data_IF_245226809531
#
_entry.id   IF_245226809531
#
_cell.length_a   1.000
_cell.length_b   1.000
_cell.length_c   1.000
_cell.angle_alpha   90.00
_cell.angle_beta   90.00
_cell.angle_gamma   90.00
#
_symmetry.space_group_name_H-M   'P 1'
#
loop_
_entity.id
_entity.type
_entity.pdbx_description
1 polymer ?
#
# COMPACT_ATOMS: atom_id res chain seq x y z
N UNK A 1 11.47 -10.17 -35.37
CA UNK A 1 11.60 -8.26 -33.91
C UNK A 1 12.12 -8.80 -33.22
N UNK A 2 12.77 -8.71 -32.53
CA UNK A 2 13.53 -8.77 -30.63
C UNK A 2 12.52 -8.33 -29.94
N UNK A 3 11.98 -9.49 -29.01
CA UNK A 3 10.75 -9.09 -28.57
C UNK A 3 11.08 -8.08 -27.15
N UNK A 4 10.17 -7.02 -26.93
CA UNK A 4 10.38 -6.21 -26.23
C UNK A 4 9.98 -6.49 -24.62
N UNK A 5 11.06 -6.35 -24.16
CA UNK A 5 10.89 -6.91 -22.40
C UNK A 5 11.53 -5.84 -21.19
N UNK A 6 10.28 -5.45 -20.49
CA UNK A 6 10.92 -4.26 -19.53
C UNK A 6 10.96 -5.00 -18.62
N UNK A 7 12.42 -4.60 -17.36
CA UNK A 7 12.41 -5.25 -15.74
C UNK A 7 11.36 -4.09 -14.90
N UNK A 8 11.07 -3.87 -14.53
CA UNK A 8 10.59 -3.15 -13.61
C UNK A 8 11.36 -3.23 -12.12
N UNK A 9 11.49 -2.18 -11.44
CA UNK A 9 12.51 -3.03 -9.82
C UNK A 9 11.92 -2.14 -8.90
N UNK A 10 11.22 -2.66 -8.04
CA UNK A 10 10.33 -2.12 -6.90
C UNK A 10 10.88 -2.87 -5.67
N UNK A 11 11.76 -3.02 -4.59
CA UNK A 11 11.82 -4.26 -3.44
C UNK A 11 10.83 -4.03 -2.57
N UNK A 12 10.29 -2.26 -1.98
CA UNK A 12 9.91 -2.00 -0.47
C UNK A 12 9.61 -0.55 -0.60
N UNK A 13 8.60 0.12 0.30
CA UNK A 13 8.04 -0.75 1.29
C UNK A 13 6.68 -1.51 0.57
N UNK A 14 5.63 -1.87 1.40
CA UNK A 14 4.45 -2.91 1.12
C UNK A 14 3.58 -1.92 0.17
N UNK A 15 3.40 -0.74 0.73
CA UNK A 15 2.56 0.00 0.30
C UNK A 15 3.01 0.93 -1.22
N UNK A 16 4.34 1.12 -1.05
CA UNK A 16 4.76 1.77 -2.11
C UNK A 16 4.95 0.56 -2.89
N UNK A 17 5.25 -0.88 -3.37
CA UNK A 17 5.11 -1.93 -4.39
C UNK A 17 3.65 -2.11 -4.90
N UNK A 18 2.56 -1.76 -3.69
CA UNK A 18 1.41 -1.73 -4.02
C UNK A 18 1.20 -0.35 -4.93
N UNK A 19 1.16 0.73 -4.41
CA UNK A 19 1.46 1.62 -5.88
C UNK A 19 1.99 1.39 -7.17
N UNK A 20 2.81 0.81 -7.12
CA UNK A 20 2.75 0.59 -8.51
C UNK A 20 2.19 -0.19 -9.69
N UNK A 21 1.30 -1.34 -8.83
CA UNK A 21 0.01 -2.28 -9.64
C UNK A 21 -0.58 -1.17 -10.60
N UNK A 22 -1.36 -0.21 -10.40
CA UNK A 22 -2.07 0.46 -11.45
C UNK A 22 -1.32 0.55 -12.65
N UNK A 23 0.04 1.51 -12.47
CA UNK A 23 1.08 1.41 -13.34
C UNK A 23 1.06 0.38 -14.41
N UNK A 24 1.87 -0.70 -13.79
CA UNK A 24 2.38 -1.69 -14.52
C UNK A 24 0.84 -2.60 -15.29
N UNK A 25 -0.47 -2.24 -14.57
CA UNK A 25 -1.56 -3.10 -15.00
C UNK A 25 -1.69 -2.12 -16.84
N UNK A 26 -1.97 -0.71 -16.29
CA UNK A 26 -1.93 0.34 -17.17
C UNK A 26 -1.50 0.16 -18.55
N UNK A 27 0.15 -0.18 -17.76
CA UNK A 27 1.42 -0.36 -19.07
C UNK A 27 1.04 -1.89 -19.84
N UNK A 28 0.80 -2.97 -19.06
CA UNK A 28 0.79 -4.28 -19.84
C UNK A 28 -0.68 -4.43 -20.98
N UNK A 29 -2.12 -3.34 -20.50
CA UNK A 29 -3.13 -3.15 -20.89
C UNK A 29 -2.59 -2.52 -22.54
N UNK A 30 -1.99 -1.49 -22.29
CA UNK A 30 -1.91 -0.70 -23.59
C UNK A 30 -0.47 -0.82 -24.71
N UNK A 31 0.69 -2.10 -23.70
CA UNK A 31 1.67 -2.95 -25.06
C UNK A 31 1.52 -3.67 -24.99
N UNK A 32 0.35 -4.64 -24.79
CA UNK A 32 0.06 -6.24 -24.73
C UNK A 32 0.98 -7.55 -25.58
N UNK A 33 1.90 -6.14 -26.84
CA UNK A 33 2.92 -7.03 -26.97
C UNK A 33 4.38 -6.97 -26.39
N UNK A 34 4.45 -6.49 -25.34
CA UNK A 34 5.65 -6.18 -24.36
C UNK A 34 5.15 -7.24 -23.35
N UNK A 35 6.88 -7.81 -22.81
CA UNK A 35 6.75 -8.62 -21.64
C UNK A 35 7.01 -7.48 -20.64
N UNK A 36 6.46 -7.66 -19.59
CA UNK A 36 7.04 -7.40 -18.37
C UNK A 36 7.31 -8.17 -17.17
N UNK A 37 8.36 -7.64 -16.37
CA UNK A 37 9.12 -8.71 -15.52
C UNK A 37 9.29 -7.67 -14.15
N UNK A 38 8.25 -7.90 -13.39
CA UNK A 38 8.35 -6.90 -12.06
C UNK A 38 9.52 -7.72 -11.50
N UNK A 39 10.62 -6.94 -10.51
CA UNK A 39 11.64 -7.18 -9.82
C UNK A 39 11.13 -6.86 -8.43
N UNK A 40 10.69 -8.06 -7.34
CA UNK A 40 10.47 -7.63 -6.28
C UNK A 40 11.05 -8.46 -4.90
N UNK A 41 10.74 -8.71 -3.49
CA UNK A 41 10.54 -9.10 -2.94
C UNK A 41 9.39 -10.26 -3.11
N UNK A 42 9.77 -11.54 -2.31
CA UNK A 42 8.46 -12.80 -2.09
C UNK A 42 7.42 -11.86 -2.36
N UNK A 43 6.95 -11.17 -0.79
CA UNK A 43 6.05 -10.64 -0.05
C UNK A 43 4.61 -10.41 -1.31
N UNK A 44 5.59 -9.58 -2.17
CA UNK A 44 4.96 -9.06 -3.57
C UNK A 44 4.31 -9.26 -4.54
N UNK A 45 4.44 -10.95 -4.60
CA UNK A 45 3.66 -12.03 -5.68
C UNK A 45 2.80 -11.89 -5.69
N UNK A 46 1.29 -11.83 -4.96
CA UNK A 46 0.45 -11.75 -5.08
C UNK A 46 -0.42 -10.20 -6.04
N UNK A 47 0.47 -9.32 -6.17
CA UNK A 47 0.06 -8.04 -6.48
C UNK A 47 0.48 -8.22 -7.67
N UNK A 48 1.26 -9.16 -8.48
CA UNK A 48 1.52 -9.06 -10.13
C UNK A 48 1.48 -10.72 -10.62
N UNK A 49 1.15 -11.31 -9.69
CA UNK A 49 0.63 -13.01 -10.17
C UNK A 49 -0.31 -12.84 -10.97
N UNK A 50 -0.74 -13.22 -12.05
CA UNK A 50 -2.30 -12.67 -12.77
C UNK A 50 -2.76 -11.79 -12.59
N UNK A 51 -1.75 -10.54 -12.94
CA UNK A 51 -2.17 -9.42 -13.32
C UNK A 51 -3.07 -8.58 -14.36
N UNK A 52 -1.76 -9.25 -15.18
CA UNK A 52 -2.09 -9.40 -16.96
C UNK A 52 -1.13 -10.36 -17.51
N UNK A 53 -1.88 -10.92 -18.77
CA UNK A 53 -0.57 -12.10 -19.11
C UNK A 53 0.02 -11.99 -19.73
N UNK A 54 1.09 -10.73 -20.09
CA UNK A 54 2.54 -10.07 -20.30
C UNK A 54 2.80 -9.76 -19.50
N UNK A 55 2.62 -9.94 -17.79
CA UNK A 55 3.14 -9.53 -16.63
C UNK A 55 3.86 -10.59 -15.79
N UNK A 56 4.77 -10.78 -15.60
CA UNK A 56 5.93 -11.56 -14.77
C UNK A 56 6.08 -11.33 -13.51
N UNK A 57 6.41 -12.35 -12.01
CA UNK A 57 6.80 -11.80 -11.01
C UNK A 57 8.45 -12.55 -10.95
N UNK A 58 9.43 -11.96 -11.03
CA UNK A 58 10.71 -12.34 -10.35
C UNK A 58 10.92 -12.06 -8.99
N UNK A 59 11.14 -13.25 -7.85
CA UNK A 59 11.46 -12.80 -6.65
C UNK A 59 12.82 -12.47 -6.50
N UNK A 60 13.38 -11.85 -5.26
CA UNK A 60 14.52 -11.26 -5.07
C UNK A 60 14.78 -11.58 -3.66
N UNK A 61 15.77 -12.22 -2.72
CA UNK A 61 15.65 -12.78 -1.92
C UNK A 61 16.47 -11.86 -1.33
N UNK A 62 16.82 -10.30 -1.03
CA UNK A 62 17.65 -9.42 -0.19
C UNK A 62 18.01 -9.90 1.08
N UNK A 63 18.22 -10.64 1.39
CA UNK A 63 18.52 -10.73 2.88
C UNK A 63 18.89 -12.23 3.02
N UNK A 64 18.85 -13.16 2.02
CA UNK A 64 19.32 -14.21 2.07
C UNK A 64 19.93 -14.52 0.75
N UNK A 65 19.63 -15.20 -0.52
CA UNK A 65 20.49 -14.96 -1.55
C UNK A 65 21.23 -14.00 -2.60
N UNK A 66 20.61 -13.00 -2.17
CA UNK A 66 21.61 -12.20 -3.23
C UNK A 66 21.57 -10.80 -1.92
N UNK A 67 22.26 -11.06 -0.95
CA UNK A 67 22.49 -10.10 0.35
C UNK A 67 23.46 -10.06 -0.11
N UNK A 68 23.44 -8.58 0.14
CA UNK A 68 25.45 -7.45 -0.09
C UNK A 68 25.88 -7.36 -1.70
N UNK A 69 27.06 -7.16 -2.18
CA UNK A 69 27.57 -6.29 -3.30
C UNK A 69 27.73 -8.25 -3.81
N UNK A 70 27.99 -9.05 -3.15
CA UNK A 70 28.28 -10.39 -3.93
C UNK A 70 26.89 -10.98 -4.44
N UNK A 71 25.78 -10.59 -3.70
CA UNK A 71 24.68 -11.54 -3.93
C UNK A 71 23.64 -10.37 -4.93
N UNK A 72 24.01 -9.19 -4.86
CA UNK A 72 23.42 -7.94 -6.41
C UNK A 72 24.27 -8.55 -7.84
N UNK A 73 25.47 -8.60 -7.37
CA UNK A 73 26.38 -9.14 -9.03
C UNK A 73 25.70 -10.58 -9.11
N UNK A 74 25.40 -11.30 -8.64
CA UNK A 74 24.51 -13.01 -8.60
C UNK A 74 23.21 -12.60 -9.60
N UNK A 75 22.64 -11.45 -8.59
CA UNK A 75 20.97 -11.47 -9.61
C UNK A 75 21.41 -10.68 -10.48
N UNK A 76 22.64 -9.49 -10.57
CA UNK A 76 22.68 -9.15 -11.86
C UNK A 76 23.28 -10.25 -13.18
N UNK A 77 23.81 -11.29 -12.56
CA UNK A 77 24.16 -11.99 -13.87
C UNK A 77 22.72 -12.64 -14.69
N UNK A 78 21.82 -13.04 -13.09
CA UNK A 78 20.48 -13.91 -13.56
C UNK A 78 19.93 -12.69 -14.44
N UNK A 79 19.73 -11.30 -14.19
CA UNK A 79 18.66 -10.37 -15.09
C UNK A 79 19.55 -10.41 -16.39
N UNK A 80 20.62 -9.91 -16.91
CA UNK A 80 21.00 -10.09 -18.25
C UNK A 80 20.79 -11.12 -19.04
N UNK A 81 20.72 -12.70 -18.72
CA UNK A 81 19.71 -13.67 -18.96
C UNK A 81 19.00 -13.45 -19.67
N UNK A 82 18.12 -12.81 -18.98
CA UNK A 82 16.46 -12.76 -19.31
C UNK A 82 16.04 -12.01 -20.65
N UNK A 83 17.77 -10.97 -21.10
CA UNK A 83 17.46 -10.31 -22.32
C UNK A 83 16.62 -9.07 -22.16
N UNK A 84 15.94 -8.28 -21.37
CA UNK A 84 15.38 -6.82 -21.42
C UNK A 84 16.34 -6.26 -22.29
N UNK A 85 14.65 -5.31 -22.46
CA UNK A 85 15.39 -4.40 -23.57
C UNK A 85 15.16 -3.03 -22.97
N UNK A 86 14.99 -2.81 -22.06
CA UNK A 86 14.66 -1.67 -20.82
C UNK A 86 13.91 -1.84 -19.69
N UNK A 87 14.83 -0.64 -18.15
CA UNK A 87 15.19 -0.64 -16.93
C UNK A 87 14.40 0.15 -16.08
N UNK A 88 13.58 -0.16 -15.75
CA UNK A 88 12.44 1.25 -14.79
C UNK A 88 12.78 0.37 -13.20
N UNK A 89 13.34 1.52 -13.09
CA UNK A 89 13.78 1.64 -11.87
C UNK A 89 13.16 2.51 -10.57
N UNK A 90 11.65 1.80 -10.22
CA UNK A 90 10.72 2.42 -9.55
C UNK A 90 11.05 2.93 -7.96
N UNK A 91 12.00 2.55 -6.98
CA UNK A 91 12.95 2.60 -6.15
C UNK A 91 13.80 3.67 -5.76
N UNK A 92 15.10 3.57 -6.58
CA UNK A 92 15.72 4.33 -6.26
C UNK A 92 16.43 4.60 -5.20
N UNK A 93 16.99 3.27 -4.63
CA UNK A 93 17.60 3.13 -3.42
C UNK A 93 19.18 2.32 -3.68
N UNK A 94 20.15 2.37 -2.46
CA UNK A 94 21.06 2.00 -3.09
C UNK A 94 21.37 0.71 -3.74
N UNK A 95 20.56 -0.39 -3.04
CA UNK A 95 20.19 -2.00 -4.13
C UNK A 95 19.80 -1.68 -4.88
N UNK A 96 19.01 -1.51 -5.80
CA UNK A 96 18.23 -0.67 -7.31
C UNK A 96 19.40 -0.03 -8.09
N UNK A 97 19.74 0.81 -6.93
CA UNK A 97 21.33 1.89 -7.90
C UNK A 97 22.35 1.42 -8.18
N UNK A 98 22.65 0.31 -7.28
CA UNK A 98 23.47 -0.75 -7.95
C UNK A 98 23.53 -1.56 -9.06
N UNK A 99 21.96 -2.15 -9.47
CA UNK A 99 21.47 -2.70 -10.33
C UNK A 99 21.85 -1.67 -11.83
N UNK A 100 21.34 -0.72 -11.16
CA UNK A 100 20.99 0.42 -12.61
C UNK A 100 22.36 0.96 -13.26
N UNK A 101 23.49 1.35 -12.22
CA UNK A 101 24.93 1.11 -12.22
C UNK A 101 25.45 0.16 -13.35
N UNK A 102 24.84 -0.91 -13.35
CA UNK A 102 25.52 -1.89 -13.69
C UNK A 102 24.75 -2.14 -15.18
N UNK A 103 23.50 -1.95 -15.15
CA UNK A 103 22.78 -1.88 -16.52
C UNK A 103 23.20 -0.71 -17.33
N UNK A 104 23.57 0.18 -17.03
CA UNK A 104 24.10 1.54 -17.66
C UNK A 104 25.65 1.45 -18.23
N UNK A 105 26.23 0.63 -17.64
CA UNK A 105 27.43 -0.20 -18.04
C UNK A 105 27.65 -0.95 -19.00
N UNK A 106 26.44 -1.45 -19.26
CA UNK A 106 26.32 -2.73 -20.18
C UNK A 106 25.12 -2.24 -21.48
N UNK A 107 25.28 -0.46 -21.44
CA UNK A 107 24.25 0.07 -22.88
C UNK A 107 23.15 -0.55 -22.30
N UNK A 108 22.50 -0.59 -21.57
CA UNK A 108 20.51 -0.75 -21.54
C UNK A 108 19.76 0.61 -21.85
N UNK A 109 19.09 0.16 -21.85
CA UNK A 109 18.17 1.77 -21.92
C UNK A 109 17.53 1.84 -20.30
N UNK A 110 17.71 2.54 -19.70
CA UNK A 110 17.49 2.56 -18.43
C UNK A 110 16.65 3.89 -17.74
N UNK A 111 15.61 3.88 -17.07
CA UNK A 111 15.17 4.88 -16.35
C UNK A 111 15.19 4.73 -14.94
N UNK A 112 14.97 6.00 -14.67
CA UNK A 112 14.54 5.41 -13.11
C UNK A 112 13.72 7.19 -12.55
N UNK A 113 12.69 6.65 -10.77
CA UNK A 113 12.25 7.84 -10.41
C UNK A 113 12.38 8.79 -10.05
N UNK A 114 12.24 10.01 -10.24
CA UNK A 114 12.25 11.21 -9.62
C UNK A 114 11.35 11.33 -8.39
N UNK A 115 11.79 11.17 -7.29
CA UNK A 115 11.38 11.17 -5.61
C UNK A 115 10.89 12.88 -5.30
N UNK A 116 11.34 13.74 -6.12
CA UNK A 116 10.98 15.43 -5.90
C UNK A 116 11.35 15.32 -4.82
N UNK A 117 12.55 15.45 -3.98
CA UNK A 117 13.07 15.72 -3.03
C UNK A 117 13.16 17.00 -2.55
N UNK A 118 13.32 17.76 -3.85
CA UNK A 118 13.31 19.16 -3.28
C UNK A 118 12.09 19.79 -2.70
N UNK A 119 10.93 19.62 -3.22
CA UNK A 119 9.42 19.79 -2.90
C UNK A 119 9.35 19.14 -2.18
N UNK A 120 9.18 17.73 -1.80
CA UNK A 120 8.70 16.99 -0.45
C UNK A 120 9.82 17.91 1.11
N UNK A 121 11.03 18.03 0.58
CA UNK A 121 11.83 19.00 1.67
C UNK A 121 11.18 20.34 2.56
N UNK A 122 10.58 21.23 1.13
CA UNK A 122 9.83 22.25 1.31
C UNK A 122 8.72 21.95 1.97
N UNK A 123 8.01 20.92 1.46
CA UNK A 123 6.86 20.91 2.43
C UNK A 123 7.11 20.32 3.76
N UNK A 124 8.34 20.10 4.29
CA UNK A 124 8.30 19.32 6.00
C UNK A 124 8.93 20.05 6.60
N UNK A 125 9.49 21.50 5.81
CA UNK A 125 10.11 22.55 6.37
C UNK A 125 9.53 23.03 7.94
N UNK A 126 10.75 23.33 8.77
CA UNK A 126 10.60 23.95 9.82
C UNK A 126 10.36 25.35 9.72
N UNK A 127 10.89 26.07 8.87
CA UNK A 127 10.78 27.42 8.46
C UNK A 127 10.54 27.69 7.11
N UNK A 128 9.45 28.91 6.51
CA UNK A 128 9.40 29.04 5.73
C UNK A 128 8.56 27.62 5.00
N UNK A 129 7.64 26.72 5.42
CA UNK A 129 7.32 26.05 4.51
C UNK A 129 5.95 25.74 3.31
N UNK A 130 6.52 25.29 2.72
CA UNK A 130 5.37 25.32 1.22
C UNK A 130 4.42 24.29 1.37
N UNK A 131 3.20 24.55 1.65
CA UNK A 131 2.13 23.35 1.23
C UNK A 131 1.94 23.31 -0.06
N UNK A 132 2.44 22.83 -1.07
CA UNK A 132 2.20 22.71 -2.23
C UNK A 132 2.36 20.89 -2.75
N UNK A 133 1.29 20.22 -2.90
CA UNK A 133 0.74 19.19 -3.56
C UNK A 133 1.89 18.65 -4.36
N UNK A 134 2.87 17.51 -4.32
CA UNK A 134 3.79 16.99 -5.12
C UNK A 134 3.03 16.25 -5.98
N UNK A 135 3.71 15.49 -7.34
CA UNK A 135 2.99 14.70 -7.56
C UNK A 135 3.11 12.98 -7.33
N UNK A 136 2.04 12.49 -7.66
CA UNK A 136 1.70 11.14 -7.35
C UNK A 136 2.59 10.28 -7.40
N UNK A 137 2.68 9.22 -6.20
CA UNK A 137 3.75 8.30 -6.45
C UNK A 137 3.44 7.38 -7.69
N UNK A 138 1.93 7.42 -8.46
CA UNK A 138 1.60 6.66 -9.72
C UNK A 138 2.13 7.92 -10.86
N UNK A 139 1.92 8.88 -10.65
CA UNK A 139 2.32 9.84 -11.58
C UNK A 139 3.94 9.28 -11.97
N UNK A 140 4.85 9.72 -10.63
CA UNK A 140 6.12 9.28 -10.69
C UNK A 140 6.65 8.10 -11.24
N UNK A 141 5.81 7.48 -10.86
CA UNK A 141 6.23 5.95 -11.68
C UNK A 141 5.61 5.86 -13.03
N UNK A 142 4.69 6.13 -13.95
CA UNK A 142 4.62 6.63 -15.28
C UNK A 142 5.16 7.48 -16.22
N UNK A 143 6.26 8.62 -15.22
CA UNK A 143 7.19 9.32 -15.92
C UNK A 143 7.79 8.47 -16.33
N UNK A 144 8.71 7.32 -15.49
CA UNK A 144 9.37 6.60 -15.68
C UNK A 144 9.87 5.79 -17.05
N UNK A 145 8.38 5.34 -17.07
CA UNK A 145 8.00 4.53 -18.02
C UNK A 145 7.93 5.65 -19.71
N UNK A 146 7.49 6.86 -19.25
CA UNK A 146 7.75 7.71 -20.66
C UNK A 146 9.12 7.91 -21.10
N UNK A 147 9.87 8.11 -20.16
CA UNK A 147 11.42 8.07 -20.11
C UNK A 147 11.98 7.03 -20.93
N UNK A 148 11.34 5.81 -20.90
CA UNK A 148 11.68 4.75 -21.52
C UNK A 148 11.50 4.47 -22.70
N UNK A 149 10.08 5.27 -23.40
CA UNK A 149 9.35 5.77 -24.49
C UNK A 149 8.28 4.98 -24.27
N UNK A 150 7.52 4.59 -23.50
CA UNK A 150 6.54 3.92 -23.39
C UNK A 150 5.42 4.83 -22.50
N UNK A 151 5.01 6.11 -22.88
CA UNK A 151 4.23 6.65 -21.99
C UNK A 151 3.05 5.63 -22.08
N UNK A 152 2.58 5.83 -20.38
CA UNK A 152 1.18 5.46 -19.93
C UNK A 152 -0.06 6.06 -19.45
N UNK A 153 -0.97 5.85 -19.87
CA UNK A 153 -2.29 6.62 -19.86
C UNK A 153 -3.24 5.54 -18.38
N UNK A 154 -3.09 5.82 -17.33
CA UNK A 154 -3.66 4.90 -16.38
C UNK A 154 -4.88 5.09 -16.50
N UNK A 155 -5.03 3.52 -16.38
CA UNK A 155 -6.39 2.99 -16.50
C UNK A 155 -6.47 1.65 -15.82
N UNK A 156 -6.82 1.86 -14.22
CA UNK A 156 -6.57 0.67 -13.19
C UNK A 156 -7.81 0.81 -12.83
N UNK A 157 -8.53 0.31 -12.87
CA UNK A 157 -10.18 -0.22 -11.52
C UNK A 157 -10.01 -0.97 -10.28
N UNK A 158 -9.55 -1.93 -9.98
CA UNK A 158 -9.42 -2.96 -9.48
C UNK A 158 -8.19 -4.25 -9.73
N UNK A 159 -7.70 -4.85 -8.73
CA UNK A 159 -7.45 -6.11 -9.12
C UNK A 159 -8.29 -7.52 -9.70
N UNK A 160 -9.24 -6.75 -8.94
CA UNK A 160 -10.42 -8.13 -9.45
C UNK A 160 -11.28 -8.02 -10.61
N UNK A 161 -10.90 -6.38 -11.23
CA UNK A 161 -11.99 -6.18 -12.49
C UNK A 161 -13.01 -5.39 -12.13
N UNK A 162 -13.76 -5.79 -12.70
CA UNK A 162 -15.59 -5.07 -12.49
C UNK A 162 -16.50 -5.76 -11.12
N UNK A 163 -15.13 -6.98 -11.05
CA UNK A 163 -16.24 -7.56 -9.84
C UNK A 163 -15.00 -7.72 -8.39
N UNK A 164 -15.39 -8.48 -7.48
CA UNK A 164 -14.65 -9.06 -6.34
C UNK A 164 -13.92 -10.29 -6.23
N UNK A 165 -12.97 -10.10 -4.97
CA UNK A 165 -12.59 -11.41 -4.61
C UNK A 165 -13.24 -12.76 -4.16
N UNK A 166 -13.09 -13.83 -4.70
CA UNK A 166 -13.62 -15.18 -4.51
C UNK A 166 -13.95 -15.76 -2.89
N UNK A 167 -14.58 -15.13 -1.71
CA UNK A 167 -14.61 -15.29 -0.63
C UNK A 167 -15.20 -16.82 -0.09
N UNK A 168 -14.93 -17.75 -1.42
CA UNK A 168 -15.37 -19.31 -1.01
C UNK A 168 -13.95 -19.77 -1.07
N UNK A 169 -12.99 -19.13 -1.02
CA UNK A 169 -11.17 -19.19 -0.91
C UNK A 169 -10.47 -19.03 0.22
N UNK A 170 -11.04 -18.83 0.95
CA UNK A 170 -10.96 -17.62 2.51
C UNK A 170 -11.06 -18.61 3.36
N UNK A 171 -10.34 -18.78 4.51
CA UNK A 171 -10.81 -19.76 5.94
C UNK A 171 -12.03 -19.14 6.30
N UNK A 172 -12.93 -20.14 6.85
CA UNK A 172 -13.97 -20.10 7.53
C UNK A 172 -13.95 -19.12 8.83
N UNK A 173 -12.92 -19.45 9.18
CA UNK A 173 -13.02 -19.07 10.79
C UNK A 173 -12.71 -17.76 10.93
N UNK A 174 -12.58 -16.90 9.46
CA UNK A 174 -12.74 -15.53 9.41
C UNK A 174 -13.63 -14.96 9.37
N UNK A 175 -15.20 -16.13 9.52
CA UNK A 175 -16.61 -15.48 8.98
C UNK A 175 -17.03 -15.59 10.71
N UNK A 176 -16.18 -16.78 11.83
CA UNK A 176 -17.20 -16.51 12.93
C UNK A 176 -16.59 -15.87 13.57
N UNK A 177 -17.86 -15.15 14.56
CA UNK A 177 -17.97 -14.00 15.39
C UNK A 177 -17.61 -15.34 17.09
N UNK A 178 -17.05 -14.38 18.01
CA UNK A 178 -16.13 -15.61 19.29
C UNK A 178 -17.90 -16.11 19.33
N UNK A 179 -18.94 -15.40 19.64
CA UNK A 179 -19.98 -16.93 20.11
C UNK A 179 -20.68 -17.37 19.10
N UNK A 180 -19.77 -18.25 18.33
CA UNK A 180 -20.01 -19.27 16.82
C UNK A 180 -20.88 -18.33 16.08
N UNK A 181 -21.57 -17.11 16.02
CA UNK A 181 -22.29 -17.00 14.88
C UNK A 181 -21.66 -16.78 13.80
N UNK A 182 -22.06 -17.33 12.55
CA UNK A 182 -21.59 -17.15 11.31
C UNK A 182 -21.73 -15.61 10.76
N UNK A 183 -21.15 -14.84 10.16
CA UNK A 183 -21.14 -13.49 9.60
C UNK A 183 -21.85 -14.50 8.13
N UNK A 184 -22.99 -13.62 7.96
CA UNK A 184 -23.29 -13.82 6.23
C UNK A 184 -22.86 -13.31 5.75
N UNK A 185 -22.30 -13.69 4.51
CA UNK A 185 -21.43 -13.55 3.15
C UNK A 185 -22.08 -12.85 2.42
N UNK A 186 -23.29 -12.31 2.60
CA UNK A 186 -24.26 -11.13 1.93
C UNK A 186 -23.38 -9.34 2.55
N UNK A 187 -22.60 -9.31 1.80
CA UNK A 187 -21.75 -8.50 1.81
C UNK A 187 -22.20 -6.92 1.53
N UNK A 188 -23.88 -7.39 0.55
CA UNK A 188 -24.00 -5.68 0.55
C UNK A 188 -25.30 -5.74 1.07
N UNK A 189 -25.96 -6.09 2.17
CA UNK A 189 -26.63 -6.06 3.38
C UNK A 189 -26.20 -4.43 3.53
N UNK A 190 -26.78 -3.52 3.75
CA UNK A 190 -26.96 -2.29 4.08
C UNK A 190 -26.91 -2.13 5.89
N UNK A 191 -27.56 -3.01 6.19
CA UNK A 191 -27.58 -3.06 7.49
C UNK A 191 -26.78 -3.77 8.53
N UNK A 192 -26.18 -4.56 8.08
CA UNK A 192 -25.22 -5.36 8.31
C UNK A 192 -23.78 -4.88 7.75
N UNK A 193 -23.26 -4.09 7.38
CA UNK A 193 -21.74 -3.32 6.95
C UNK A 193 -20.73 -4.35 7.26
N UNK A 194 -19.82 -4.73 6.65
CA UNK A 194 -18.50 -4.95 6.18
C UNK A 194 -17.53 -3.91 6.55
N UNK A 195 -17.19 -3.28 7.18
CA UNK A 195 -15.73 -2.59 7.94
C UNK A 195 -14.26 -2.98 7.80
N UNK A 196 -13.69 -2.51 7.37
CA UNK A 196 -12.06 -2.27 7.53
C UNK A 196 -11.70 -1.95 8.73
N UNK A 197 -10.69 -1.91 9.23
CA UNK A 197 -10.04 -1.27 10.23
C UNK A 197 -8.41 -1.71 10.34
N UNK A 198 -7.40 -0.82 9.87
CA UNK A 198 -6.07 -0.92 10.19
C UNK A 198 -5.54 -0.12 10.73
N UNK A 199 -5.35 -0.34 12.24
CA UNK A 199 -5.05 0.82 13.19
C UNK A 199 -3.60 1.09 13.53
N UNK A 200 -2.81 0.32 12.95
CA UNK A 200 -1.15 1.05 12.49
C UNK A 200 -0.78 0.78 12.02
N UNK A 201 0.60 1.25 12.48
CA UNK A 201 1.79 1.94 10.86
C UNK A 201 3.07 2.05 11.10
N UNK A 202 3.70 1.99 10.69
CA UNK A 202 5.27 1.44 10.74
C UNK A 202 5.89 2.63 11.98
N UNK A 203 5.07 3.94 11.86
CA UNK A 203 5.80 5.24 12.73
C UNK A 203 5.03 5.35 13.18
N UNK A 204 5.67 5.89 14.76
CA UNK A 204 4.72 6.70 15.95
C UNK A 204 3.80 7.67 15.45
N UNK A 205 4.57 8.60 14.46
CA UNK A 205 4.04 10.13 14.04
C UNK A 205 2.59 9.66 12.59
N UNK A 206 2.18 8.67 12.96
CA UNK A 206 0.92 8.07 12.17
C UNK A 206 0.29 7.05 12.73
N UNK A 207 0.52 6.65 13.91
CA UNK A 207 -0.68 5.82 14.81
C UNK A 207 -1.35 6.65 15.51
N UNK A 208 -2.89 6.53 15.15
CA UNK A 208 -4.01 6.95 16.04
C UNK A 208 -4.05 6.44 17.69
N UNK A 209 -4.13 7.01 18.63
CA UNK A 209 -4.06 6.41 19.59
C UNK A 209 -5.07 5.04 20.01
N UNK A 210 -4.81 4.23 20.69
CA UNK A 210 -5.56 3.19 20.47
C UNK A 210 -7.12 3.03 21.19
N UNK A 211 -6.99 3.98 22.26
CA UNK A 211 -7.81 4.10 23.34
C UNK A 211 -8.81 4.99 22.69
N UNK A 212 -8.22 6.25 21.73
CA UNK A 212 -9.43 6.53 20.55
C UNK A 212 -10.06 6.02 19.75
N UNK A 213 -8.74 5.05 19.06
CA UNK A 213 -9.59 3.97 17.62
C UNK A 213 -11.02 3.05 19.00
N UNK A 214 -10.56 2.80 20.06
CA UNK A 214 -11.13 1.86 20.54
C UNK A 214 -12.94 2.44 20.76
N UNK A 215 -12.94 4.14 20.66
CA UNK A 215 -14.33 4.81 20.93
C UNK A 215 -14.42 4.85 19.67
N UNK A 216 -13.93 4.95 18.38
CA UNK A 216 -14.23 4.86 17.19
C UNK A 216 -14.87 3.45 16.73
N UNK A 217 -14.34 2.46 17.51
CA UNK A 217 -15.49 1.19 17.40
C UNK A 217 -16.04 0.99 18.06
N UNK A 218 -16.69 1.69 19.31
CA UNK A 218 -17.46 1.68 19.97
C UNK A 218 -18.59 2.34 19.34
N UNK A 219 -18.28 3.77 18.98
CA UNK A 219 -19.62 4.18 18.01
C UNK A 219 -20.09 3.76 16.70
N UNK A 220 -19.16 3.35 16.12
CA UNK A 220 -19.39 2.55 14.39
C UNK A 220 -20.30 1.27 15.29
N UNK A 221 -19.97 0.16 16.23
CA UNK A 221 -21.00 -0.37 16.82
C UNK A 221 -22.36 0.16 16.89
N UNK A 222 -21.89 1.14 18.09
CA UNK A 222 -23.70 1.91 18.44
C UNK A 222 -24.56 2.49 16.92
N UNK A 223 -24.25 3.02 16.08
CA UNK A 223 -24.89 3.41 14.89
C UNK A 223 -25.02 2.10 13.94
N UNK A 224 -23.92 1.23 14.09
CA UNK A 224 -24.69 -0.06 13.09
C UNK A 224 -24.54 -1.07 13.79
N UNK A 225 -25.74 -1.32 14.76
CA UNK A 225 -25.31 -2.39 15.88
C UNK A 225 -24.70 -4.04 15.11
N UNK A 226 -25.34 -4.36 13.42
CA UNK A 226 -25.29 -5.41 13.27
C UNK A 226 -23.83 -5.42 12.03
N UNK A 227 -23.09 -4.62 12.01
CA UNK A 227 -22.19 -4.32 11.15
C UNK A 227 -21.09 -5.40 11.70
N UNK A 228 -20.13 -5.74 10.63
CA UNK A 228 -19.00 -6.95 11.23
C UNK A 228 -17.80 -5.82 10.96
N UNK A 229 -16.74 -6.14 11.56
CA UNK A 229 -15.69 -5.36 11.88
C UNK A 229 -14.39 -6.39 11.90
N UNK A 230 -13.94 -6.09 10.60
CA UNK A 230 -12.65 -6.38 10.18
C UNK A 230 -11.75 -5.96 10.64
N UNK A 231 -10.48 -6.25 11.44
CA UNK A 231 -8.83 -6.08 11.98
C UNK A 231 -7.86 -6.19 10.73
N UNK A 232 -7.25 -5.47 10.39
CA UNK A 232 -6.19 -5.72 9.65
C UNK A 232 -4.62 -5.25 10.21
N UNK A 233 -3.94 -5.92 10.09
CA UNK A 233 -2.42 -5.26 10.46
C UNK A 233 -1.57 -6.89 10.74
N UNK A 234 -0.37 -7.15 11.61
CA UNK A 234 0.33 -7.81 11.71
C UNK A 234 1.57 -7.28 12.85
N UNK A 235 2.18 -8.63 13.26
CA UNK A 235 3.33 -8.12 14.09
C UNK A 235 3.20 -8.28 15.55
N UNK A 236 4.28 -8.84 16.37
CA UNK A 236 4.41 -9.08 17.83
C UNK A 236 3.60 -8.09 18.63
N UNK A 237 4.01 -6.52 18.53
CA UNK A 237 3.13 -5.33 19.39
C UNK A 237 1.33 -5.32 18.83
N UNK A 238 0.81 -5.42 17.39
CA UNK A 238 0.21 -5.30 17.25
C UNK A 238 -1.39 -6.29 17.00
N UNK A 239 -0.89 -7.20 16.96
CA UNK A 239 -2.03 -8.47 17.22
C UNK A 239 -2.25 -8.83 18.39
N UNK A 240 -1.56 -8.60 19.67
CA UNK A 240 -2.26 -8.79 21.22
C UNK A 240 -2.97 -7.58 20.97
N UNK A 241 -2.98 -6.61 20.70
CA UNK A 241 -4.06 -5.00 20.80
C UNK A 241 -5.38 -5.36 19.59
N UNK A 242 -5.36 -6.38 18.65
CA UNK A 242 -6.60 -6.39 18.02
C UNK A 242 -7.15 -7.64 18.59
N UNK A 243 -6.36 -8.48 19.11
CA UNK A 243 -7.26 -9.94 19.65
C UNK A 243 -7.61 -9.46 20.89
N UNK A 244 -7.06 -8.15 21.91
CA UNK A 244 -7.89 -8.10 22.60
C UNK A 244 -9.23 -7.15 22.38
N UNK A 245 -9.40 -6.49 21.55
CA UNK A 245 -10.47 -5.71 20.76
C UNK A 245 -11.86 -6.75 20.34
N UNK A 246 -11.27 -8.44 19.65
CA UNK A 246 -11.88 -9.11 19.38
C UNK A 246 -12.65 -10.03 20.42
N UNK A 247 -11.70 -9.95 21.54
CA UNK A 247 -12.43 -10.50 22.42
C UNK A 247 -13.43 -9.58 23.24
N UNK A 248 -13.28 -8.21 23.22
CA UNK A 248 -14.10 -7.43 24.01
C UNK A 248 -15.34 -7.05 23.33
N UNK A 249 -15.26 -7.12 21.84
CA UNK A 249 -16.29 -6.57 21.08
C UNK A 249 -17.26 -7.86 20.21
N UNK A 250 -17.95 -8.24 20.15
CA UNK A 250 -18.31 -9.81 19.13
C UNK A 250 -18.49 -9.39 17.85
N UNK A 251 -18.60 -7.79 17.61
CA UNK A 251 -18.88 -7.22 16.16
C UNK A 251 -17.37 -7.74 15.17
N UNK A 252 -16.37 -7.84 16.08
CA UNK A 252 -14.65 -7.16 15.72
C UNK A 252 -14.19 -8.87 15.83
N UNK A 253 -13.89 -8.86 14.12
CA UNK A 253 -12.84 -10.28 14.06
C UNK A 253 -11.21 -9.74 13.67
N UNK A 254 -10.13 -9.75 14.68
CA UNK A 254 -9.24 -10.00 14.06
C UNK A 254 -8.63 -10.53 12.63
N UNK A 255 -8.86 -10.18 11.94
CA UNK A 255 -9.16 -10.75 10.59
C UNK A 255 -7.61 -11.10 10.28
N UNK A 256 -6.57 -10.76 10.30
CA UNK A 256 -5.24 -10.79 9.81
C UNK A 256 -4.77 -12.28 10.61
N UNK A 257 -5.00 -12.54 11.43
CA UNK A 257 -5.15 -13.69 12.87
C UNK A 257 -5.40 -14.91 11.92
N UNK A 258 -6.58 -14.90 10.94
CA UNK A 258 -7.17 -15.66 10.53
C UNK A 258 -7.07 -15.74 8.78
N UNK A 259 -6.05 -15.31 7.99
CA UNK A 259 -6.19 -14.85 6.80
C UNK A 259 -4.00 -15.92 6.79
N UNK A 260 -4.07 -15.99 5.40
CA UNK A 260 -2.87 -16.44 5.44
C UNK A 260 -2.66 -15.79 4.23
N UNK A 261 -1.87 -14.56 4.18
CA UNK A 261 -1.37 -13.55 3.73
C UNK A 261 -2.45 -12.88 2.96
N UNK A 262 -1.26 -12.03 1.85
CA UNK A 262 -1.68 -10.67 1.70
C UNK A 262 -2.64 -11.24 0.24
N UNK A 263 -2.89 -11.97 -0.52
CA UNK A 263 -4.06 -12.70 -1.04
C UNK A 263 -5.02 -12.56 -0.34
N UNK A 264 -5.33 -12.93 0.35
CA UNK A 264 -6.60 -13.36 1.31
C UNK A 264 -7.12 -11.99 2.18
N UNK A 265 -6.45 -11.16 2.17
CA UNK A 265 -6.15 -9.61 2.43
C UNK A 265 -6.84 -8.99 1.46
N UNK A 266 -6.66 -9.20 0.34
CA UNK A 266 -7.11 -8.04 -0.97
C UNK A 266 -8.93 -8.99 -1.22
N UNK A 267 -8.57 -10.43 -0.90
CA UNK A 267 -9.82 -10.73 -1.37
C UNK A 267 -10.89 -10.33 -0.23
N UNK A 268 -11.05 -10.68 1.35
CA UNK A 268 -11.42 -9.75 2.23
C UNK A 268 -11.92 -8.55 2.06
N UNK A 269 -10.35 -7.46 1.66
CA UNK A 269 -11.05 -5.88 1.10
C UNK A 269 -11.50 -6.14 0.46
N UNK A 270 -12.05 -6.51 -1.21
CA UNK A 270 -13.09 -6.15 -2.15
C UNK A 270 -14.43 -6.12 -1.49
N UNK A 271 -14.80 -7.09 -0.35
CA UNK A 271 -15.84 -7.41 0.03
C UNK A 271 -16.33 -5.76 1.07
N UNK A 272 -15.22 -5.08 1.78
CA UNK A 272 -15.84 -3.93 2.39
C UNK A 272 -16.60 -2.78 1.98
N UNK A 273 -17.44 -2.31 2.88
CA UNK A 273 -18.10 -1.53 2.91
C UNK A 273 -16.98 0.15 2.51
N UNK A 274 -16.14 0.31 3.59
CA UNK A 274 -15.31 1.09 3.77
C UNK A 274 -14.17 0.86 4.77
N UNK A 275 -12.62 0.86 4.29
CA UNK A 275 -11.44 0.56 5.01
C UNK A 275 -11.06 1.95 5.77
N UNK A 276 -11.31 2.40 7.19
CA UNK A 276 -10.79 2.85 8.03
C UNK A 276 -8.77 2.70 8.50
N UNK A 277 -8.25 3.10 7.63
CA UNK A 277 -6.71 2.99 7.98
C UNK A 277 -6.00 4.64 8.18
N UNK A 278 -5.06 3.95 8.81
CA UNK A 278 -3.81 5.15 8.82
C UNK A 278 -3.02 5.47 7.51
N UNK A 279 -2.26 6.43 7.31
CA UNK A 279 -1.03 6.41 6.32
C UNK A 279 -0.08 5.52 6.33
N UNK A 280 -0.68 4.13 5.68
CA UNK A 280 0.09 2.70 5.66
C UNK A 280 -0.19 2.14 4.58
N UNK A 281 0.40 0.42 4.58
CA UNK A 281 0.46 0.10 3.54
C UNK A 281 -1.38 -0.62 3.42
N UNK A 282 -2.12 -0.63 4.13
CA UNK A 282 -3.75 -0.81 4.32
C UNK A 282 -4.26 -0.01 3.45
N UNK A 283 -4.25 0.98 3.54
CA UNK A 283 -4.41 1.98 2.70
C UNK A 283 -4.60 2.07 1.15
N UNK A 284 -3.65 1.33 0.73
CA UNK A 284 -2.87 1.19 -0.67
C UNK A 284 -3.85 0.13 -0.79
N UNK A 285 -3.34 -1.07 -0.42
CA UNK A 285 -4.34 -2.65 -0.21
C UNK A 285 -5.73 -2.82 -0.41
N UNK A 286 -6.20 -1.58 0.21
CA UNK A 286 -7.59 -1.24 0.25
C UNK A 286 -7.94 -1.12 -0.93
N UNK A 287 -7.52 -0.19 -1.72
CA UNK A 287 -7.30 1.02 -2.76
C UNK A 287 -7.12 0.37 -4.07
N UNK A 288 -6.13 -0.72 -4.03
CA UNK A 288 -6.15 -1.95 -5.33
C UNK A 288 -7.32 -2.58 -5.30
N UNK A 289 -8.15 -2.97 -4.24
CA UNK A 289 -9.65 -3.61 -5.16
C UNK A 289 -10.60 -2.89 -4.83
N UNK A 290 -10.25 -1.60 -5.17
CA UNK A 290 -11.52 -0.49 -5.25
C UNK A 290 -12.46 -0.29 -4.16
N UNK A 291 -11.68 -0.48 -2.77
CA UNK A 291 -12.67 -0.40 -1.67
C UNK A 291 -12.42 1.64 -1.06
N UNK A 292 -13.17 1.87 -0.49
CA UNK A 292 -13.42 3.57 -0.06
C UNK A 292 -12.61 3.05 0.86
N UNK A 293 -11.76 4.35 0.86
CA UNK A 293 -10.65 4.53 2.51
C UNK A 293 -11.16 6.08 3.17
N UNK A 294 -11.49 5.61 4.29
CA UNK A 294 -11.18 7.06 5.38
C UNK A 294 -10.14 7.03 5.61
N UNK A 295 -9.57 7.81 5.91
CA UNK A 295 -7.22 7.52 6.19
C UNK A 295 -6.83 8.50 6.89
N UNK A 296 -6.91 8.20 8.44
CA UNK A 296 -5.87 9.32 9.28
C UNK A 296 -4.42 9.78 9.14
N UNK A 297 -3.98 10.90 8.96
CA UNK A 297 -3.30 11.39 8.70
C UNK A 297 -2.55 12.64 10.22
N UNK A 298 -1.71 12.49 10.38
CA UNK A 298 -1.01 12.60 11.56
C UNK A 298 0.44 13.60 11.51
N UNK A 299 1.74 13.24 11.34
CA UNK A 299 3.04 13.98 11.13
C UNK A 299 3.14 14.07 9.31
N UNK A 300 2.78 12.81 8.61
CA UNK A 300 2.43 12.97 7.48
C UNK A 300 1.02 13.71 6.41
N UNK A 301 1.46 14.36 5.32
CA UNK A 301 0.02 15.01 4.75
C UNK A 301 0.22 14.20 3.35
N UNK A 302 -1.14 14.12 2.61
CA UNK A 302 -1.63 13.68 1.44
C UNK A 302 -0.72 14.55 0.46
N UNK A 303 -0.59 15.86 0.55
CA UNK A 303 0.78 16.77 -0.75
C UNK A 303 2.39 15.97 -0.67
N UNK A 304 2.29 15.27 -0.04
CA UNK A 304 3.61 14.05 -0.24
C UNK A 304 3.47 13.00 -1.19
N UNK A 305 1.91 12.95 -2.04
CA UNK A 305 1.78 12.20 -3.08
C UNK A 305 1.56 10.50 -2.46
N UNK A 306 1.21 10.52 -1.32
CA UNK A 306 0.83 9.24 -0.76
C UNK A 306 -0.20 8.85 -0.96
N UNK A 307 -1.56 9.68 -1.58
CA UNK A 307 -2.89 9.05 -1.15
C UNK A 307 -2.71 7.54 -2.05
N UNK A 308 -4.15 7.11 -1.47
CA UNK A 308 -4.14 5.53 -2.35
C UNK A 308 -4.65 5.84 -3.67
N UNK A 309 -4.79 4.92 -4.44
CA UNK A 309 -5.67 4.70 -5.61
C UNK A 309 -7.29 5.28 -5.47
N UNK A 310 -7.37 6.01 -6.30
CA UNK A 310 -8.62 6.83 -6.42
C UNK A 310 -9.59 7.22 -5.85
N UNK A 311 -8.49 7.05 -4.18
CA UNK A 311 -9.22 7.70 -3.20
C UNK A 311 -9.34 9.06 -3.17
N UNK A 312 -10.60 9.93 -2.61
CA UNK A 312 -10.96 11.22 -2.13
C UNK A 312 -9.63 11.63 -1.22
N UNK A 313 -9.32 13.23 -1.05
CA UNK A 313 -8.78 13.47 -0.14
C UNK A 313 -9.66 13.96 0.72
N UNK A 314 -10.89 14.14 0.44
CA UNK A 314 -12.06 14.86 1.59
C UNK A 314 -11.94 13.91 2.60
N UNK A 315 -12.15 12.46 2.46
CA UNK A 315 -11.83 11.15 3.29
C UNK A 315 -10.66 11.05 4.14
N UNK A 316 -9.63 12.48 3.71
CA UNK A 316 -8.72 12.36 4.62
C UNK A 316 -8.95 12.91 6.03
N UNK A 317 -9.07 12.28 7.16
CA UNK A 317 -8.89 12.95 8.11
C UNK A 317 -7.64 13.42 9.10
N UNK A 318 -7.49 14.47 9.36
CA UNK A 318 -6.08 15.43 9.93
C UNK A 318 -6.35 16.42 10.30
N UNK A 319 -5.97 16.89 11.32
CA UNK A 319 -6.33 19.07 11.99
C UNK A 319 -4.95 19.40 10.93
N UNK A 320 -5.72 20.78 10.76
CA UNK A 320 -4.59 21.91 10.39
C UNK A 320 -3.99 22.36 11.74
N UNK A 321 -2.37 22.27 11.73
CA UNK A 321 -1.49 22.68 12.68
C UNK A 321 -0.40 23.34 11.61
N UNK A 322 0.39 24.69 11.95
CA UNK A 322 0.84 25.23 11.70
C UNK A 322 2.71 23.80 11.27
N UNK A 323 2.83 22.94 12.45
CA UNK A 323 3.70 21.99 12.90
C UNK A 323 3.78 20.68 11.31
N UNK A 324 2.41 20.79 10.72
CA UNK A 324 2.38 19.77 9.98
C UNK A 324 2.36 20.26 8.33
N UNK A 325 2.88 19.50 7.12
CA UNK A 325 3.50 18.08 7.45
C UNK A 325 5.08 18.51 8.35
N UNK A 326 5.20 17.79 9.02
CA UNK A 326 6.81 17.54 9.70
C UNK A 326 7.91 16.18 9.00
N UNK A 327 7.15 15.15 8.83
CA UNK A 327 7.60 14.12 8.37
C UNK A 327 7.31 13.94 6.37
N UNK A 328 8.17 13.49 5.65
CA UNK A 328 7.60 12.55 4.69
C UNK A 328 6.79 11.23 4.49
N UNK A 329 7.20 10.76 5.71
CA UNK A 329 7.09 8.97 6.00
C UNK A 329 6.66 8.74 7.17
N UNK A 330 6.44 10.19 8.17
CA UNK A 330 6.18 9.80 9.73
C UNK A 330 7.50 9.14 10.66
N UNK A 331 8.67 8.97 10.23
CA UNK A 331 9.81 8.65 10.85
C UNK A 331 10.75 9.25 11.90
N UNK A 332 10.25 10.52 12.01
CA UNK A 332 11.21 11.80 12.72
C UNK A 332 10.42 11.72 13.90
N UNK A 333 11.10 12.28 14.79
CA UNK A 333 10.68 12.40 16.05
C UNK A 333 9.37 13.38 16.26
N UNK A 334 8.61 13.58 16.76
CA UNK A 334 7.64 14.99 17.45
C UNK A 334 8.44 16.22 17.33
N UNK A 335 8.33 17.17 17.02
CA UNK A 335 9.42 17.85 17.64
C UNK A 335 8.53 18.73 18.90
N UNK A 336 7.23 18.54 19.14
CA UNK A 336 6.72 19.11 20.42
C UNK A 336 6.30 17.91 21.08
N UNK A 337 6.96 16.74 20.87
CA UNK A 337 6.53 15.70 22.11
C UNK A 337 5.42 14.77 22.39
N UNK A 338 4.50 15.82 21.86
CA UNK A 338 3.26 15.45 22.66
C UNK A 338 2.25 14.49 21.29
N UNK A 339 2.45 14.47 19.96
CA UNK A 339 1.79 14.13 18.90
C UNK A 339 0.16 14.97 18.80
N UNK A 340 0.09 16.01 18.94
CA UNK A 340 -0.62 16.74 18.99
C UNK A 340 -1.39 16.06 17.82
N UNK A 341 -1.34 16.29 16.54
CA UNK A 341 -1.80 16.16 15.17
C UNK A 341 -2.20 14.75 15.19
N UNK A 342 -2.08 13.82 16.07
CA UNK A 342 -3.19 12.64 16.26
C UNK A 342 -3.98 12.48 17.51
N UNK A 343 -3.38 12.82 18.56
CA UNK A 343 -3.85 13.08 20.08
C UNK A 343 -5.49 13.79 20.05
N UNK A 344 -5.41 14.75 18.87
CA UNK A 344 -6.62 15.57 19.14
C UNK A 344 -7.54 15.39 18.09
N UNK A 345 -7.08 14.72 17.21
CA UNK A 345 -8.25 14.12 16.07
C UNK A 345 -9.60 13.15 17.18
N UNK A 346 -10.08 13.98 17.44
CA UNK A 346 -11.57 13.23 17.97
C UNK A 346 -12.32 11.86 17.13
N UNK A 347 -12.80 10.86 18.03
CA UNK A 347 -13.06 9.95 17.22
C UNK A 347 -14.50 10.30 16.52
N UNK A 348 -15.29 11.24 16.89
CA UNK A 348 -16.67 11.63 15.65
C UNK A 348 -16.06 12.42 14.83
N UNK A 349 -14.87 12.64 14.52
CA UNK A 349 -13.66 13.04 13.93
C UNK A 349 -13.50 11.85 12.33
N UNK A 350 -13.79 11.03 12.97
CA UNK A 350 -13.20 9.21 12.28
C UNK A 350 -14.55 8.99 11.73
#
# INVERSE_FOLDING_TARGET
>A
MKTEHILVIRFSAMGDVAMTVPVVYSLAKQYPHVRITVLSRPFARPFFENLSPNVGFMEADLKGEYKGVKGLNALYRRLIAKQFTAIADLHSVLRSSYLRMRFNLDNFNVAHIDKHRKGKRMLVASTNKKLVKQPSSFQNYADVFEQLGYPVKLDFQSMFGEGKGDLSTLPQEVFQAEEGNLISLDDNNLEAPWIGIAPFAAHAGKIYPQPLMEKVIQQLISHYPHSHIFLFGGGQDETPVMDAWAEKFPQVVNASAKLHGISDELILMSHLRVMLSMDSGNMHLASLVNTPVVSIWGATHPYAGFMGWHQSPENAVQLDMPCRPCSIYGNKPCMRGDFACMKNISPEMV
#
